data_IF_202679533421
#
_entry.id   IF_202679533421
#
_cell.length_a   1.000
_cell.length_b   1.000
_cell.length_c   1.000
_cell.angle_alpha   90.00
_cell.angle_beta   90.00
_cell.angle_gamma   90.00
#
_symmetry.space_group_name_H-M   'P 1'
#
loop_
_entity.id
_entity.type
_entity.pdbx_description
1 polymer ?
#
# COMPACT_ATOMS: atom_id res chain seq x y z
N UNK A 1 12.38 -16.00 11.89
CA UNK A 1 11.70 -15.24 13.17
C UNK A 1 11.68 -13.68 12.88
N UNK A 2 10.94 -12.76 12.84
CA UNK A 2 11.17 -11.44 12.45
C UNK A 2 11.79 -10.62 13.42
N UNK A 3 12.58 -9.73 13.69
CA UNK A 3 13.24 -8.86 14.70
C UNK A 3 11.92 -8.37 15.33
N UNK A 4 11.82 -8.05 16.51
CA UNK A 4 10.92 -7.13 17.22
C UNK A 4 11.07 -5.48 16.70
N UNK A 5 12.58 -4.93 16.26
CA UNK A 5 12.41 -3.65 15.73
C UNK A 5 11.65 -3.48 14.48
N UNK A 6 11.80 -4.76 13.73
CA UNK A 6 11.02 -4.36 12.59
C UNK A 6 9.07 -4.55 12.46
N UNK A 7 9.11 -5.23 13.72
CA UNK A 7 7.57 -5.19 13.68
C UNK A 7 7.23 -3.98 14.26
N UNK A 8 7.55 -3.64 15.25
CA UNK A 8 7.47 -2.18 16.01
C UNK A 8 7.03 -0.94 14.68
N UNK A 9 8.24 -1.21 13.70
CA UNK A 9 8.15 -0.35 12.80
C UNK A 9 7.28 -0.55 11.68
N UNK A 10 6.67 -1.68 11.28
CA UNK A 10 5.80 -2.14 10.84
C UNK A 10 4.26 -1.43 11.08
N UNK A 11 4.21 -1.48 12.59
CA UNK A 11 3.08 -1.23 13.48
C UNK A 11 2.92 0.47 13.76
N UNK A 12 4.04 1.14 13.64
CA UNK A 12 4.21 2.30 13.19
C UNK A 12 3.88 2.89 12.29
N UNK A 13 4.34 2.33 10.81
CA UNK A 13 3.98 2.68 9.87
C UNK A 13 2.51 2.16 9.34
N UNK A 14 1.69 1.27 10.04
CA UNK A 14 0.33 1.35 10.03
C UNK A 14 -0.24 2.34 10.73
N UNK A 15 0.00 2.60 11.82
CA UNK A 15 -0.89 3.89 12.23
C UNK A 15 -0.44 5.17 11.58
N UNK A 16 0.47 5.53 11.07
CA UNK A 16 0.36 6.52 10.61
C UNK A 16 -0.22 6.80 9.28
N UNK A 17 -0.18 5.15 8.69
CA UNK A 17 -1.86 5.20 7.41
C UNK A 17 -2.79 5.48 8.12
N UNK A 18 -3.27 5.04 8.75
CA UNK A 18 -4.37 5.41 9.52
C UNK A 18 -4.54 7.00 9.65
N UNK A 19 -4.01 7.92 10.08
CA UNK A 19 -3.43 9.16 10.71
C UNK A 19 -3.70 9.39 9.08
N UNK A 20 -3.38 9.05 8.20
CA UNK A 20 -3.85 9.60 6.95
C UNK A 20 -4.65 9.66 5.94
N UNK A 21 -5.71 8.52 6.19
CA UNK A 21 -6.77 8.57 6.06
C UNK A 21 -7.82 9.32 6.61
N UNK A 22 -7.54 9.48 8.11
CA UNK A 22 -8.67 10.74 9.01
C UNK A 22 -8.06 11.89 8.15
N UNK A 23 -6.56 12.29 8.06
CA UNK A 23 -6.69 13.64 7.31
C UNK A 23 -7.09 13.54 5.86
N UNK A 24 -7.57 12.42 5.07
CA UNK A 24 -7.93 12.30 3.91
C UNK A 24 -9.32 12.82 3.64
N UNK A 25 -9.97 11.90 4.78
CA UNK A 25 -11.52 12.07 5.17
C UNK A 25 -11.99 13.80 5.88
N UNK A 26 -10.98 14.00 5.99
CA UNK A 26 -11.16 15.23 6.83
C UNK A 26 -11.20 16.67 5.89
N UNK A 27 -10.50 16.48 4.75
CA UNK A 27 -9.84 17.48 4.40
C UNK A 27 -10.63 17.34 3.28
N UNK A 28 -11.06 15.83 2.81
CA UNK A 28 -12.67 15.78 1.78
C UNK A 28 -13.69 16.40 2.04
N UNK A 29 -14.21 16.91 3.34
CA UNK A 29 -15.27 17.69 3.59
C UNK A 29 -15.26 19.10 3.76
N UNK A 30 -13.93 19.81 3.97
CA UNK A 30 -13.43 20.43 3.99
C UNK A 30 -12.69 21.61 3.39
N UNK A 31 -12.27 21.23 2.24
CA UNK A 31 -11.61 22.09 1.33
C UNK A 31 -11.82 21.05 -0.40
N UNK A 32 -12.64 21.86 -0.96
CA UNK A 32 -12.96 22.24 -2.59
C UNK A 32 -11.94 22.16 -3.20
N UNK A 33 -10.75 22.76 -3.33
CA UNK A 33 -9.66 22.57 -4.20
C UNK A 33 -8.94 21.43 -4.37
N UNK A 34 -9.03 20.22 -3.81
CA UNK A 34 -8.35 18.75 -3.71
C UNK A 34 -6.94 18.87 -3.06
N UNK A 35 -6.30 19.95 -3.40
CA UNK A 35 -5.12 20.26 -3.24
C UNK A 35 -4.43 19.23 -2.18
N UNK A 36 -4.69 19.35 -0.54
CA UNK A 36 -4.55 18.96 0.34
C UNK A 36 -4.70 17.22 0.14
N UNK A 37 -5.86 16.92 0.34
CA UNK A 37 -6.16 15.46 -0.20
C UNK A 37 -5.38 15.12 -1.38
N UNK A 38 -4.91 15.64 -2.78
CA UNK A 38 -3.76 14.99 -3.43
C UNK A 38 -2.11 14.84 -2.49
N UNK A 39 -2.03 15.76 -2.05
CA UNK A 39 -0.59 15.43 -0.85
C UNK A 39 -0.99 14.86 -0.27
N UNK A 40 -2.02 14.16 0.88
CA UNK A 40 -2.24 12.79 1.54
C UNK A 40 -2.49 11.60 1.03
N UNK A 41 -2.69 11.89 -0.70
CA UNK A 41 -3.05 10.45 -0.82
C UNK A 41 -1.28 10.12 -1.52
N UNK A 42 -0.80 10.88 -2.17
CA UNK A 42 0.78 10.98 -2.47
C UNK A 42 1.60 10.11 -1.22
N UNK A 43 1.40 10.69 -0.44
CA UNK A 43 1.95 10.56 1.22
C UNK A 43 1.35 8.69 1.25
N UNK A 44 0.22 8.70 1.07
CA UNK A 44 -0.59 7.35 1.36
C UNK A 44 0.23 6.23 0.46
N UNK A 45 0.22 6.56 -0.77
CA UNK A 45 0.67 5.44 -1.64
C UNK A 45 2.33 5.21 -1.43
N UNK A 46 3.18 6.63 -1.09
CA UNK A 46 4.46 6.07 -0.63
C UNK A 46 4.75 5.25 0.54
N UNK A 47 3.97 5.43 1.79
CA UNK A 47 3.47 4.56 2.93
C UNK A 47 3.28 2.99 2.56
N UNK A 48 2.49 3.02 1.81
CA UNK A 48 1.95 1.96 1.55
C UNK A 48 3.16 0.94 0.49
N UNK A 49 3.65 1.54 0.02
CA UNK A 49 5.10 1.27 -0.80
C UNK A 49 6.12 0.77 0.74
N UNK A 50 5.97 1.31 1.12
CA UNK A 50 7.41 0.92 2.27
C UNK A 50 7.24 0.55 2.86
N UNK A 51 5.41 -0.25 3.17
CA UNK A 51 5.21 -1.24 4.02
C UNK A 51 5.08 -2.73 3.52
N UNK A 52 4.85 -2.31 1.89
CA UNK A 52 5.49 -3.45 1.12
C UNK A 52 6.89 -4.34 1.47
N UNK A 53 7.28 -3.34 0.86
CA UNK A 53 9.34 -3.30 0.90
C UNK A 53 9.42 -4.19 2.45
N UNK A 54 9.17 -3.60 3.45
CA UNK A 54 9.80 -3.89 4.83
C UNK A 54 8.75 -5.89 4.63
N UNK A 55 8.02 -5.96 4.21
CA UNK A 55 7.64 -7.01 4.44
C UNK A 55 8.34 -8.37 3.45
N UNK A 56 8.22 -7.60 2.20
CA UNK A 56 8.78 -8.34 1.10
C UNK A 56 10.50 -8.78 1.46
N UNK A 57 11.45 -8.29 2.47
CA UNK A 57 12.74 -7.56 2.75
C UNK A 57 12.86 -9.07 3.33
N UNK A 58 14.55 -9.93 2.53
CA UNK A 58 14.67 -10.84 3.13
C UNK A 58 14.96 -11.28 4.49
N UNK A 59 14.76 -10.34 5.29
CA UNK A 59 14.42 -11.27 7.26
C UNK A 59 13.05 -10.71 7.33
N UNK A 60 12.14 -10.63 6.51
CA UNK A 60 10.77 -10.40 7.10
C UNK A 60 10.38 -11.46 6.49
N UNK A 61 10.37 -11.93 4.87
CA UNK A 61 9.75 -12.55 3.77
C UNK A 61 9.36 -13.95 4.55
N UNK A 62 8.03 -14.23 4.27
CA UNK A 62 7.66 -15.29 4.21
C UNK A 62 6.34 -16.14 3.78
N UNK A 63 5.81 -17.13 3.93
CA UNK A 63 4.22 -17.03 3.69
C UNK A 63 2.99 -16.08 4.24
N UNK A 64 3.50 -15.46 5.14
CA UNK A 64 2.46 -14.99 5.85
C UNK A 64 2.50 -13.75 5.91
N UNK A 65 4.01 -13.18 5.81
CA UNK A 65 4.03 -11.24 5.41
C UNK A 65 3.82 -11.65 3.84
N UNK A 66 3.53 -12.04 2.72
CA UNK A 66 2.80 -12.45 1.58
C UNK A 66 1.06 -11.91 1.65
N UNK A 67 0.73 -12.74 2.43
CA UNK A 67 -0.41 -12.75 2.62
C UNK A 67 -0.87 -11.26 3.34
N UNK A 68 -0.23 -11.23 3.90
CA UNK A 68 -0.44 -9.59 4.77
C UNK A 68 -0.21 -8.64 3.47
N UNK A 69 0.81 -8.70 2.53
CA UNK A 69 1.12 -7.74 1.63
C UNK A 69 -0.43 -7.88 0.55
N UNK A 70 -1.04 -9.24 0.44
CA UNK A 70 -1.97 -9.36 -0.53
C UNK A 70 -3.39 -8.66 0.38
N UNK A 71 -3.04 -9.02 1.17
CA UNK A 71 -4.71 -8.36 2.18
C UNK A 71 -4.30 -6.45 1.93
N UNK A 72 -2.98 -6.04 2.12
CA UNK A 72 -3.17 -4.60 1.97
C UNK A 72 -3.09 -4.13 0.41
N UNK A 73 -2.53 -5.00 -0.42
CA UNK A 73 -3.38 -5.01 -1.78
C UNK A 73 -4.47 -4.48 -2.32
N UNK A 74 -5.30 -5.70 -1.76
CA UNK A 74 -6.73 -6.26 -1.82
C UNK A 74 -7.85 -4.54 -1.17
N UNK A 75 -7.11 -4.26 -0.22
CA UNK A 75 -7.65 -2.94 0.77
C UNK A 75 -7.26 -2.06 -0.21
N UNK A 76 -5.70 -1.06 -0.21
CA UNK A 76 -5.80 0.18 -1.01
C UNK A 76 -5.65 0.31 -2.73
N UNK A 77 -5.62 -1.12 -2.88
CA UNK A 77 -5.73 -0.82 -4.69
C UNK A 77 -6.92 -2.33 -5.10
N UNK A 78 -7.88 -1.87 -4.90
CA UNK A 78 -8.80 -3.00 -5.10
C UNK A 78 -9.25 -3.75 -6.79
N UNK A 79 -8.91 -4.72 -6.84
CA UNK A 79 -8.93 -5.07 -8.35
C UNK A 79 -10.22 -4.61 -9.05
N UNK A 80 -10.03 -2.89 -10.03
CA UNK A 80 -11.43 -3.32 -11.06
C UNK A 80 -11.16 -4.45 -11.55
N UNK A 81 -12.61 -4.18 -11.90
CA UNK A 81 -13.23 -5.41 -13.18
C UNK A 81 -12.24 -6.12 -14.11
N UNK A 82 -12.01 -6.86 -14.03
CA UNK A 82 -11.26 -7.58 -15.08
C UNK A 82 -10.83 -7.74 -16.20
N UNK A 83 -11.86 -6.65 -16.51
CA UNK A 83 -12.07 -6.04 -18.37
C UNK A 83 -11.17 -4.98 -18.69
N UNK A 84 -10.46 -3.96 -17.72
CA UNK A 84 -10.10 -2.80 -17.83
C UNK A 84 -8.48 -2.92 -16.83
N UNK A 85 -7.60 -3.76 -17.19
CA UNK A 85 -6.48 -4.09 -16.79
C UNK A 85 -5.78 -4.35 -18.09
N UNK A 86 -5.11 -2.90 -18.86
CA UNK A 86 -4.50 -2.54 -19.27
C UNK A 86 -3.07 -2.97 -18.95
N UNK A 87 -2.57 -3.67 -18.71
CA UNK A 87 -1.29 -4.20 -18.80
C UNK A 87 -0.45 -3.28 -19.45
N UNK A 88 0.40 -2.47 -19.34
CA UNK A 88 1.50 -2.18 -20.14
C UNK A 88 2.08 -3.59 -20.58
N UNK A 89 3.04 -3.49 -22.16
CA UNK A 89 2.81 -4.81 -22.67
C UNK A 89 4.36 -5.42 -22.27
N UNK A 90 4.74 -4.92 -21.46
CA UNK A 90 6.11 -5.28 -20.61
C UNK A 90 5.58 -5.96 -18.81
N UNK A 91 4.69 -5.63 -18.55
CA UNK A 91 3.66 -6.14 -16.92
C UNK A 91 3.44 -7.12 -17.76
N UNK A 92 2.47 -7.47 -18.91
CA UNK A 92 1.39 -8.61 -19.62
C UNK A 92 2.55 -9.80 -19.82
N UNK A 93 4.19 -9.47 -20.16
CA UNK A 93 5.13 -10.21 -20.27
C UNK A 93 5.43 -11.32 -19.14
N UNK A 94 5.62 -10.23 -17.86
CA UNK A 94 6.24 -10.79 -16.82
C UNK A 94 5.32 -11.49 -16.13
N UNK A 95 3.81 -11.04 -16.45
CA UNK A 95 2.78 -11.56 -15.45
C UNK A 95 2.77 -12.79 -16.10
N UNK A 96 3.04 -13.31 -17.48
CA UNK A 96 2.76 -14.42 -18.50
C UNK A 96 3.94 -15.66 -17.94
N UNK A 97 5.48 -14.61 -17.28
CA UNK A 97 6.23 -15.69 -17.09
C UNK A 97 6.98 -16.02 -15.90
N UNK A 98 5.40 -16.36 -15.02
CA UNK A 98 5.08 -16.65 -13.18
C UNK A 98 4.47 -17.72 -13.86
#
# INVERSE_FOLDING_TARGET
MMRQSEIHRLMDMLDDLKKIDALIDTHIKLDDSGFMVSQYEAKKVKLIANIIDCLASPAIQSPQSFSIIESILLKYYPLKDKGDLKYDDDMAQLAASI
#
